data_IF_926623665940
#
_entry.id   IF_926623665940
#
_cell.length_a   1.000
_cell.length_b   1.000
_cell.length_c   1.000
_cell.angle_alpha   90.00
_cell.angle_beta   90.00
_cell.angle_gamma   90.00
#
_symmetry.space_group_name_H-M   'P 1'
#
loop_
_entity.id
_entity.type
_entity.pdbx_description
1 polymer ?
#
# COMPACT_ATOMS: atom_id res chain seq x y z
N UNK A 1 8.99 -14.85 15.68
CA UNK A 1 8.00 -14.08 16.56
C UNK A 1 7.94 -12.76 15.58
N UNK A 2 7.19 -12.95 14.71
CA UNK A 2 6.84 -12.17 13.73
C UNK A 2 6.47 -10.82 14.45
N UNK A 3 6.83 -9.35 14.35
CA UNK A 3 6.29 -8.22 15.31
C UNK A 3 5.18 -7.98 14.84
N UNK A 4 4.05 -8.30 15.16
CA UNK A 4 2.93 -7.54 15.09
C UNK A 4 2.71 -6.15 15.77
N UNK A 5 1.91 -5.15 14.72
CA UNK A 5 1.54 -4.21 16.10
C UNK A 5 -0.07 -4.13 16.01
N UNK A 6 -0.05 -4.56 17.15
CA UNK A 6 -1.36 -4.38 18.07
C UNK A 6 -2.42 -5.65 16.81
N UNK A 7 -1.59 -6.76 16.68
CA UNK A 7 -2.26 -7.93 16.05
C UNK A 7 -2.54 -7.62 14.59
N UNK A 8 -2.00 -6.62 14.32
CA UNK A 8 -1.84 -6.25 12.74
C UNK A 8 -0.18 -6.71 12.24
N UNK A 9 -0.17 -7.34 10.95
CA UNK A 9 0.74 -7.61 10.28
C UNK A 9 1.85 -6.80 9.86
N UNK A 10 1.72 -5.95 9.87
CA UNK A 10 2.00 -4.22 9.81
C UNK A 10 1.08 -3.28 9.82
N UNK A 11 2.13 -2.02 9.77
CA UNK A 11 1.57 -0.28 10.10
C UNK A 11 0.55 -0.44 8.72
N UNK A 12 0.85 -0.61 7.18
CA UNK A 12 -0.30 -0.55 6.71
C UNK A 12 -1.69 -1.10 6.52
N UNK A 13 -1.49 -2.45 6.79
CA UNK A 13 -2.76 -3.36 7.73
C UNK A 13 -3.45 -2.55 8.49
N UNK A 14 -2.59 -2.21 9.48
CA UNK A 14 -3.65 -1.17 11.06
C UNK A 14 -4.21 -0.02 9.97
N UNK A 15 -3.46 0.43 9.56
CA UNK A 15 -3.93 1.48 8.82
C UNK A 15 -5.27 1.64 7.78
N UNK A 16 -4.96 0.33 7.10
CA UNK A 16 -5.91 0.44 5.97
C UNK A 16 -7.26 -0.24 6.35
N UNK A 17 -7.04 -0.51 7.43
CA UNK A 17 -8.35 -1.53 8.29
C UNK A 17 -9.52 -0.38 9.03
N UNK A 18 -8.83 0.46 9.68
CA UNK A 18 -8.89 1.64 10.75
C UNK A 18 -9.54 2.94 10.04
N UNK A 19 -8.86 2.91 8.88
CA UNK A 19 -8.94 4.39 8.32
C UNK A 19 -9.99 4.19 6.89
N UNK A 20 -10.84 5.58 6.91
CA UNK A 20 -11.40 5.72 5.79
C UNK A 20 -10.68 5.99 4.51
N UNK A 21 -10.73 5.19 3.46
CA UNK A 21 -10.19 5.29 2.21
C UNK A 21 -9.55 6.24 1.85
N UNK A 22 -10.01 7.50 2.04
CA UNK A 22 -9.56 9.03 1.66
C UNK A 22 -8.68 9.23 2.70
N UNK A 23 -9.07 8.89 4.35
CA UNK A 23 -7.74 9.14 5.29
C UNK A 23 -6.77 8.12 5.07
N UNK A 24 -7.28 6.90 4.56
CA UNK A 24 -5.73 6.13 4.40
C UNK A 24 -4.60 6.52 3.55
N UNK A 25 -5.23 7.23 2.47
CA UNK A 25 -4.18 7.43 1.45
C UNK A 25 -3.71 8.50 1.79
N UNK A 26 -3.75 9.62 2.61
CA UNK A 26 -3.17 10.56 3.40
C UNK A 26 -2.43 10.89 4.23
N UNK A 27 -2.63 9.64 4.87
CA UNK A 27 -2.25 9.45 6.36
C UNK A 27 -0.71 8.40 5.23
N UNK A 28 -1.10 7.85 4.37
CA UNK A 28 -0.39 6.68 3.71
C UNK A 28 1.13 8.03 2.87
N UNK A 29 0.24 9.04 2.05
CA UNK A 29 1.07 10.14 1.92
C UNK A 29 2.25 10.85 2.35
N UNK A 30 1.56 11.34 3.80
CA UNK A 30 2.44 12.04 4.63
C UNK A 30 3.63 10.91 5.35
N UNK A 31 3.48 9.95 5.63
CA UNK A 31 3.92 8.73 5.65
C UNK A 31 5.43 8.40 4.87
N UNK A 32 4.89 8.39 3.68
CA UNK A 32 6.13 7.78 2.58
C UNK A 32 6.65 9.34 1.87
N UNK A 33 6.10 10.68 2.64
CA UNK A 33 6.98 11.57 2.25
C UNK A 33 6.74 11.72 0.55
N UNK A 34 5.18 11.68 0.36
CA UNK A 34 4.65 11.66 -1.45
C UNK A 34 4.22 13.08 -0.87
N UNK A 35 5.07 14.26 -0.75
CA UNK A 35 4.17 15.73 -0.73
C UNK A 35 3.86 16.21 -1.68
N UNK A 36 3.32 15.63 -2.94
CA UNK A 36 3.08 16.45 -3.72
C UNK A 36 1.56 16.73 -3.78
N UNK A 37 1.03 17.94 -4.13
CA UNK A 37 -0.71 18.21 -4.10
C UNK A 37 -1.24 16.82 -5.31
N UNK A 38 -1.05 16.13 -5.78
CA UNK A 38 -2.04 14.88 -6.62
C UNK A 38 -2.06 13.85 -5.97
N UNK A 39 -3.45 13.38 -6.85
CA UNK A 39 -3.84 12.28 -5.90
C UNK A 39 -2.92 11.23 -6.24
N UNK A 40 -3.60 10.37 -4.89
CA UNK A 40 -2.42 9.01 -4.66
C UNK A 40 -3.88 7.89 -5.67
N UNK A 41 -2.86 7.39 -6.22
CA UNK A 41 -3.80 6.05 -7.45
C UNK A 41 -3.20 4.56 -6.83
N UNK A 42 -3.84 3.60 -6.58
CA UNK A 42 -3.40 2.07 -6.07
C UNK A 42 -2.91 1.61 -7.17
N UNK A 43 -1.70 1.07 -7.45
CA UNK A 43 -1.20 0.38 -8.55
C UNK A 43 -1.82 -1.22 -8.84
N UNK A 44 -2.89 -1.34 -9.69
CA UNK A 44 -3.12 -3.17 -9.86
C UNK A 44 -1.48 -3.92 -10.05
N UNK A 45 -1.78 -4.52 -9.00
CA UNK A 45 -1.00 -5.60 -9.20
C UNK A 45 -1.45 -6.94 -10.69
N UNK A 46 -0.25 -7.05 -11.50
CA UNK A 46 -0.58 -8.15 -12.47
C UNK A 46 -1.18 -9.47 -11.41
N UNK A 47 -1.67 -10.61 -12.53
CA UNK A 47 -1.94 -11.48 -11.29
C UNK A 47 -0.80 -12.62 -11.60
N UNK A 48 0.39 -12.17 -12.47
CA UNK A 48 1.18 -13.02 -12.60
C UNK A 48 2.48 -12.89 -11.25
N UNK A 49 2.09 -11.77 -10.88
CA UNK A 49 2.98 -10.97 -9.86
C UNK A 49 2.89 -12.13 -8.76
N UNK A 50 1.56 -11.78 -8.35
CA UNK A 50 1.09 -12.67 -7.52
C UNK A 50 1.11 -14.03 -7.22
N UNK A 51 0.82 -14.35 -8.00
CA UNK A 51 0.94 -15.97 -8.62
C UNK A 51 2.77 -15.89 -8.29
N UNK A 52 3.64 -15.38 -8.49
CA UNK A 52 5.05 -15.73 -8.59
C UNK A 52 5.47 -15.72 -6.90
N UNK A 53 4.79 -14.92 -6.35
CA UNK A 53 5.17 -14.42 -4.50
C UNK A 53 4.31 -15.11 -4.43
N UNK A 54 3.51 -16.15 -4.07
CA UNK A 54 3.01 -17.25 -3.61
C UNK A 54 3.27 -18.35 -4.19
N UNK A 55 4.39 -18.56 -5.14
CA UNK A 55 4.98 -19.74 -5.53
C UNK A 55 6.45 -19.74 -4.99
N UNK A 56 7.08 -19.11 -4.31
CA UNK A 56 8.17 -18.47 -4.32
C UNK A 56 8.24 -17.83 -2.56
N UNK A 57 6.92 -17.79 -1.86
CA UNK A 57 6.32 -17.63 -0.35
C UNK A 57 7.86 -15.91 -0.17
N UNK A 58 7.54 -15.32 -0.83
CA UNK A 58 7.41 -14.09 -0.79
C UNK A 58 6.08 -13.16 -0.95
N UNK A 59 6.23 -12.02 0.42
CA UNK A 59 5.45 -10.64 0.72
C UNK A 59 5.25 -10.01 -1.02
N UNK A 60 4.38 -9.53 -1.62
CA UNK A 60 4.19 -8.55 -2.67
C UNK A 60 2.76 -7.54 -1.85
N UNK A 61 2.93 -6.49 -2.14
CA UNK A 61 2.54 -5.02 -1.76
C UNK A 61 2.18 -4.37 -2.50
N UNK A 62 0.97 -4.10 -2.92
CA UNK A 62 0.42 -2.92 -3.72
C UNK A 62 1.07 -1.49 -3.64
N UNK A 63 1.54 -0.42 -4.32
CA UNK A 63 2.11 0.60 -3.47
C UNK A 63 0.99 1.65 -4.20
N UNK A 64 1.27 2.24 -3.52
CA UNK A 64 0.61 4.03 -3.77
C UNK A 64 1.37 5.09 -4.57
N UNK A 65 1.24 5.50 -5.62
CA UNK A 65 1.51 6.19 -6.28
C UNK A 65 1.57 7.41 -7.04
N UNK A 66 1.64 8.73 -6.65
CA UNK A 66 1.20 9.67 -7.57
C UNK A 66 0.78 9.65 -9.16
N UNK A 67 -0.59 10.35 -9.51
CA UNK A 67 -1.37 10.02 -10.78
C UNK A 67 -0.15 10.30 -11.85
N UNK A 68 0.48 9.54 -12.60
CA UNK A 68 0.84 9.55 -13.73
C UNK A 68 0.40 10.30 -15.18
N UNK A 69 0.96 11.54 -15.42
CA UNK A 69 0.18 12.22 -16.48
C UNK A 69 -0.20 11.09 -17.48
N UNK A 70 -1.63 11.54 -18.64
CA UNK A 70 -1.33 11.05 -19.30
C UNK A 70 -0.60 11.78 -20.16
N UNK A 71 -0.03 11.37 -21.08
CA UNK A 71 1.10 10.92 -22.12
C UNK A 71 0.49 11.63 -23.31
#
# INVERSE_FOLDING_TARGET
MARSIEGYESLYRLLESNLSPELFKEASRLLLGLNYWRALEAISLPESTTAFAKAHSFDVQRSICPTSLPF
#
